data_IF_350082617171
#
_entry.id   IF_350082617171
#
_cell.length_a   1.000
_cell.length_b   1.000
_cell.length_c   1.000
_cell.angle_alpha   90.00
_cell.angle_beta   90.00
_cell.angle_gamma   90.00
#
_symmetry.space_group_name_H-M   'P 1'
#
loop_
_entity.id
_entity.type
_entity.pdbx_description
1 polymer ?
#
# COMPACT_ATOMS: atom_id res chain seq x y z
N UNK A 1 -56.71 21.18 16.96
CA UNK A 1 -55.42 20.82 16.28
C UNK A 1 -54.34 21.56 16.02
N UNK A 2 -53.86 22.73 17.14
CA UNK A 2 -52.63 23.03 17.39
C UNK A 2 -51.27 23.04 18.11
N UNK A 3 -51.59 21.81 18.65
CA UNK A 3 -50.68 21.40 19.99
C UNK A 3 -50.08 19.94 19.81
N UNK A 4 -50.34 19.44 18.67
CA UNK A 4 -49.45 18.14 18.06
C UNK A 4 -47.78 18.43 17.33
N UNK A 5 -48.13 19.65 16.71
CA UNK A 5 -46.90 19.98 15.73
C UNK A 5 -45.43 20.51 16.31
N UNK A 6 -45.66 21.31 18.31
CA UNK A 6 -44.95 22.00 18.39
C UNK A 6 -44.18 21.18 19.25
N UNK A 7 -44.84 19.91 19.76
CA UNK A 7 -44.14 17.72 20.50
C UNK A 7 -43.16 17.22 19.37
N UNK A 8 -43.01 17.83 18.32
CA UNK A 8 -42.37 16.91 16.85
C UNK A 8 -40.96 17.49 16.95
N UNK A 9 -41.02 19.21 17.20
CA UNK A 9 -39.79 19.67 16.64
C UNK A 9 -38.72 19.75 18.14
N UNK A 10 -39.15 19.12 19.43
CA UNK A 10 -38.57 19.47 20.71
C UNK A 10 -37.82 18.14 20.74
N UNK A 11 -38.25 17.12 19.83
CA UNK A 11 -37.54 15.45 19.79
C UNK A 11 -36.50 15.14 19.15
N UNK A 12 -36.00 16.49 18.28
CA UNK A 12 -35.20 16.42 16.99
C UNK A 12 -33.47 17.24 17.65
N UNK A 13 -33.89 17.65 19.06
CA UNK A 13 -32.65 18.37 19.29
C UNK A 13 -31.56 18.04 20.59
N UNK A 14 -31.72 16.44 20.73
CA UNK A 14 -31.04 15.89 21.35
C UNK A 14 -30.19 14.56 21.13
N UNK A 15 -29.74 14.55 19.80
CA UNK A 15 -28.93 13.99 19.33
C UNK A 15 -27.52 14.60 18.78
N UNK A 16 -27.34 15.31 20.09
CA UNK A 16 -25.73 15.18 20.54
C UNK A 16 -24.93 14.11 20.29
N UNK A 17 -24.24 14.33 19.40
CA UNK A 17 -23.11 13.29 19.16
C UNK A 17 -21.96 13.06 20.29
N UNK A 18 -22.19 12.59 21.62
CA UNK A 18 -21.30 12.39 22.28
C UNK A 18 -20.38 11.67 21.66
N UNK A 19 -18.94 12.39 20.82
CA UNK A 19 -18.10 11.95 20.65
C UNK A 19 -17.28 11.28 21.87
N UNK A 20 -17.37 10.37 22.31
CA UNK A 20 -17.18 9.43 23.89
C UNK A 20 -15.80 9.01 23.05
N UNK A 21 -14.96 9.35 22.62
CA UNK A 21 -13.25 8.78 22.98
C UNK A 21 -13.13 8.56 23.74
N UNK A 22 -12.37 7.09 23.80
CA UNK A 22 -12.42 5.86 25.26
C UNK A 22 -11.44 7.30 26.25
N UNK A 23 -12.05 7.43 27.67
CA UNK A 23 -11.05 8.21 28.32
C UNK A 23 -9.82 7.55 28.74
N UNK A 24 -8.81 8.51 28.57
CA UNK A 24 -7.11 8.03 28.31
C UNK A 24 -6.50 7.64 29.68
N UNK A 25 -7.46 7.30 30.63
CA UNK A 25 -7.27 6.57 31.40
C UNK A 25 -7.40 4.80 31.20
N UNK A 26 -9.01 4.81 30.41
CA UNK A 26 -9.30 3.43 30.48
C UNK A 26 -8.21 2.96 29.24
N UNK A 27 -7.86 3.33 28.31
CA UNK A 27 -6.48 3.01 26.87
C UNK A 27 -5.27 2.60 28.16
N UNK A 28 -4.84 3.45 29.46
CA UNK A 28 -4.06 3.17 30.47
C UNK A 28 -4.09 1.30 30.93
N UNK A 29 -5.49 0.98 31.70
CA UNK A 29 -5.40 0.24 31.83
C UNK A 29 -5.79 -1.37 31.14
N UNK A 30 -6.21 -0.89 30.01
CA UNK A 30 -6.44 -1.91 29.10
C UNK A 30 -4.81 -2.24 28.43
N UNK A 31 -3.87 -1.24 28.82
CA UNK A 31 -2.52 -1.72 28.40
C UNK A 31 -2.21 -1.33 27.16
N UNK A 32 -3.33 -0.41 26.41
CA UNK A 32 -3.48 -0.11 24.97
C UNK A 32 -2.20 0.98 25.13
N UNK A 33 -0.95 1.25 25.61
CA UNK A 33 0.06 2.44 25.67
C UNK A 33 0.50 2.48 24.91
N UNK A 34 0.69 2.59 23.69
CA UNK A 34 1.19 3.27 22.52
C UNK A 34 0.36 4.19 21.59
N UNK A 35 -0.75 3.93 21.98
CA UNK A 35 -2.49 4.76 21.51
C UNK A 35 -2.23 5.88 23.09
N UNK A 36 -2.14 5.21 24.31
CA UNK A 36 -2.11 6.43 25.19
C UNK A 36 -0.84 6.99 25.02
N UNK A 37 0.15 7.08 24.65
CA UNK A 37 1.51 7.94 24.41
C UNK A 37 1.42 8.76 23.22
N UNK A 38 0.58 8.22 21.97
CA UNK A 38 0.34 8.98 20.90
C UNK A 38 -0.83 10.05 21.41
N UNK A 39 -2.10 9.77 22.23
CA UNK A 39 -2.87 11.27 22.65
C UNK A 39 -2.43 11.62 23.53
N UNK A 40 -1.68 11.10 24.19
CA UNK A 40 -1.31 11.94 25.22
C UNK A 40 -0.16 12.93 24.71
N UNK A 41 0.87 12.65 23.53
CA UNK A 41 1.97 13.53 23.22
C UNK A 41 1.36 14.26 22.70
N UNK A 42 0.44 13.70 21.23
CA UNK A 42 -0.50 15.47 20.67
C UNK A 42 -1.23 16.38 21.61
N UNK A 43 -1.62 15.52 22.72
CA UNK A 43 -2.36 16.69 23.63
C UNK A 43 -1.32 17.42 24.46
N UNK A 44 0.15 17.27 24.94
CA UNK A 44 1.29 17.82 25.41
C UNK A 44 1.67 18.80 24.62
N UNK A 45 2.08 18.65 23.32
CA UNK A 45 2.81 19.45 22.40
C UNK A 45 2.24 20.78 22.76
N UNK A 46 3.06 21.84 22.51
CA UNK A 46 2.81 23.29 22.46
C UNK A 46 1.68 23.57 23.56
N UNK A 47 1.23 22.85 24.22
CA UNK A 47 0.75 23.67 26.08
C UNK A 47 1.79 23.81 27.01
N UNK A 48 1.28 25.36 26.74
CA UNK A 48 1.55 26.06 27.74
C UNK A 48 2.04 25.28 30.10
N UNK A 49 0.23 24.70 29.46
CA UNK A 49 -0.34 24.38 31.41
C UNK A 49 -0.88 23.10 30.89
N UNK A 50 0.28 21.94 30.99
CA UNK A 50 0.18 20.85 30.88
C UNK A 50 -1.27 20.16 32.01
N UNK A 51 -2.08 19.14 31.37
CA UNK A 51 -2.42 18.62 32.35
C UNK A 51 -2.34 17.33 33.07
N UNK A 52 -2.53 17.04 34.09
CA UNK A 52 -1.79 16.27 34.73
C UNK A 52 -2.85 14.85 34.50
N UNK A 53 -3.85 14.47 33.86
CA UNK A 53 -4.14 13.36 33.66
C UNK A 53 -3.31 12.65 32.46
N UNK A 54 -3.10 13.62 31.58
CA UNK A 54 -1.93 13.21 30.37
C UNK A 54 -0.81 12.86 30.45
N UNK A 55 -0.05 13.98 31.62
CA UNK A 55 1.12 14.10 32.23
C UNK A 55 1.23 11.71 32.65
N UNK A 56 0.77 12.04 33.65
CA UNK A 56 0.38 10.51 34.56
C UNK A 56 0.60 9.64 33.15
N UNK A 57 -0.98 9.64 32.28
CA UNK A 57 -1.48 8.70 31.25
C UNK A 57 0.33 8.78 30.75
N UNK A 58 0.69 9.75 29.92
CA UNK A 58 2.10 9.13 29.23
C UNK A 58 3.70 8.76 30.05
N UNK A 59 3.71 9.12 31.10
CA UNK A 59 4.60 8.49 32.27
C UNK A 59 4.23 7.08 32.64
N UNK A 60 3.20 6.61 32.94
CA UNK A 60 2.95 5.20 33.14
C UNK A 60 3.07 4.60 31.83
N UNK A 61 2.13 4.72 30.93
CA UNK A 61 2.24 4.22 29.62
C UNK A 61 3.79 3.92 29.21
N UNK A 62 4.72 5.22 28.99
CA UNK A 62 5.80 4.95 28.05
C UNK A 62 6.93 4.05 29.15
N UNK A 63 6.43 3.98 30.42
CA UNK A 63 7.80 3.43 30.86
C UNK A 63 7.28 1.63 30.89
N UNK A 64 6.22 1.07 31.04
CA UNK A 64 5.71 0.11 31.38
C UNK A 64 5.54 -0.17 29.27
N UNK A 65 5.50 0.11 28.49
CA UNK A 65 5.25 0.11 27.20
C UNK A 65 7.21 -0.70 26.56
N UNK A 66 7.78 0.50 27.27
CA UNK A 66 9.45 0.19 27.17
C UNK A 66 9.50 -1.06 28.01
N UNK A 67 9.59 -1.43 29.20
CA UNK A 67 9.75 -2.40 29.89
C UNK A 67 9.77 -3.42 29.41
N UNK A 68 7.92 -3.60 28.48
CA UNK A 68 7.34 -4.36 28.23
C UNK A 68 8.23 -5.22 27.04
N UNK A 69 8.54 -4.05 25.95
CA UNK A 69 9.30 -4.54 24.61
C UNK A 69 10.98 -5.07 25.00
N UNK A 70 11.23 -4.54 26.20
CA UNK A 70 12.52 -4.61 26.35
C UNK A 70 12.91 -6.35 27.24
N UNK A 71 12.42 -6.34 27.95
CA UNK A 71 11.73 -8.00 28.28
C UNK A 71 11.55 -8.74 27.48
N UNK A 72 10.79 -8.54 26.31
CA UNK A 72 10.37 -9.43 25.32
C UNK A 72 11.32 -9.29 24.52
N UNK A 73 12.23 -8.39 23.83
CA UNK A 73 13.31 -8.45 23.08
C UNK A 73 14.24 -9.39 23.32
N UNK A 74 14.47 -9.43 25.31
CA UNK A 74 15.64 -10.01 26.00
C UNK A 74 15.40 -11.42 26.00
N UNK A 75 13.98 -11.89 26.33
CA UNK A 75 13.71 -13.23 25.82
C UNK A 75 13.74 -13.69 24.74
N UNK A 76 13.41 -13.02 23.37
CA UNK A 76 13.50 -13.65 22.05
C UNK A 76 14.83 -13.96 21.53
N UNK A 77 15.66 -13.04 22.42
CA UNK A 77 16.99 -13.00 21.07
C UNK A 77 17.96 -13.97 22.25
N UNK A 78 17.22 -15.06 23.45
CA UNK A 78 18.06 -15.98 24.06
C UNK A 78 17.43 -17.15 23.85
N UNK A 79 16.75 -17.15 22.86
CA UNK A 79 15.35 -18.59 22.74
C UNK A 79 16.41 -19.64 21.70
N UNK A 80 16.10 -20.65 21.52
CA UNK A 80 16.57 -21.57 20.74
C UNK A 80 16.54 -21.20 19.03
N UNK A 81 15.01 -20.62 18.75
CA UNK A 81 14.77 -19.83 17.46
C UNK A 81 14.43 -18.47 17.38
N UNK A 82 15.75 -17.61 17.71
CA UNK A 82 15.17 -16.17 17.86
C UNK A 82 14.59 -16.00 16.28
N UNK A 83 13.63 -15.48 16.55
CA UNK A 83 13.13 -14.32 15.48
C UNK A 83 13.80 -12.90 15.50
N UNK A 84 14.57 -12.63 14.71
CA UNK A 84 15.31 -11.30 14.61
C UNK A 84 14.59 -10.19 13.98
N UNK A 85 13.30 -10.61 12.99
CA UNK A 85 12.60 -9.24 12.92
C UNK A 85 11.85 -9.08 14.17
N UNK A 86 11.45 -9.59 15.03
CA UNK A 86 10.57 -9.38 15.62
C UNK A 86 11.26 -8.56 17.13
N UNK A 87 12.60 -9.47 17.30
CA UNK A 87 13.71 -8.12 18.31
C UNK A 87 13.85 -7.01 17.78
N UNK A 88 14.07 -6.88 16.52
CA UNK A 88 14.52 -5.30 16.01
C UNK A 88 13.57 -4.74 16.21
N UNK A 89 11.81 -5.07 15.58
CA UNK A 89 10.74 -4.73 16.56
C UNK A 89 10.49 -3.97 17.36
N UNK A 90 10.81 -4.73 18.53
CA UNK A 90 10.85 -4.37 20.23
C UNK A 90 11.61 -2.85 20.25
N UNK A 91 12.91 -3.16 19.43
CA UNK A 91 13.94 -2.16 20.08
C UNK A 91 13.79 -1.09 19.39
N UNK A 92 13.33 -1.15 18.23
CA UNK A 92 12.48 0.03 17.02
C UNK A 92 11.36 0.74 17.80
N UNK A 93 10.73 0.04 18.36
CA UNK A 93 9.85 0.63 18.95
C UNK A 93 10.15 1.73 19.90
N UNK A 94 11.34 1.12 21.12
CA UNK A 94 11.35 1.97 22.12
C UNK A 94 12.13 2.92 21.67
N UNK A 95 13.26 2.98 20.73
CA UNK A 95 13.99 3.88 20.18
C UNK A 95 12.78 4.94 19.51
N UNK A 96 11.87 4.73 18.79
CA UNK A 96 10.73 5.70 18.09
C UNK A 96 9.21 6.04 19.42
N UNK A 97 9.57 5.95 20.82
CA UNK A 97 9.05 6.17 21.39
C UNK A 97 9.46 7.46 22.51
N UNK A 98 10.85 6.78 22.57
CA UNK A 98 11.95 7.77 23.09
C UNK A 98 12.09 9.15 22.17
N UNK A 99 12.29 8.95 21.18
CA UNK A 99 12.37 10.34 20.06
C UNK A 99 10.85 11.65 19.92
N UNK A 100 9.92 9.92 20.06
CA UNK A 100 8.20 11.00 20.00
C UNK A 100 8.02 12.13 21.47
N UNK A 101 8.87 10.86 22.15
CA UNK A 101 8.76 11.90 23.86
C UNK A 101 10.20 13.30 24.47
N UNK A 102 10.59 12.96 23.78
CA UNK A 102 12.14 13.44 24.27
C UNK A 102 12.34 15.08 24.19
N UNK A 103 11.41 15.44 22.81
CA UNK A 103 10.97 16.82 22.81
C UNK A 103 10.22 17.57 23.86
N UNK A 104 9.20 16.68 24.63
CA UNK A 104 8.46 16.99 25.53
C UNK A 104 9.07 17.48 27.40
N UNK A 105 10.46 16.93 27.51
CA UNK A 105 11.22 16.89 28.60
C UNK A 105 11.69 18.60 28.62
N UNK A 106 11.70 18.86 29.99
CA UNK A 106 10.98 18.31 31.38
C UNK A 106 9.75 18.55 31.27
N UNK A 107 9.14 17.38 31.55
CA UNK A 107 7.00 17.14 31.67
C UNK A 107 7.05 17.58 33.18
N UNK A 108 6.20 18.91 32.98
CA UNK A 108 5.81 18.86 34.47
C UNK A 108 4.44 19.55 34.28
N UNK A 109 3.73 18.94 35.18
CA UNK A 109 1.88 19.76 34.77
C UNK A 109 1.85 20.59 35.90
N UNK A 110 0.55 20.97 35.86
CA UNK A 110 0.12 22.71 35.73
C UNK A 110 0.05 22.13 37.68
N UNK A 111 0.19 21.45 38.34
CA UNK A 111 0.20 21.00 39.42
C UNK A 111 1.59 20.79 40.22
N UNK A 112 2.68 20.73 38.96
CA UNK A 112 3.93 20.69 39.41
C UNK A 112 4.74 19.32 39.64
N UNK A 113 3.75 18.31 39.05
CA UNK A 113 4.22 17.15 39.20
C UNK A 113 5.31 16.80 38.16
N UNK A 114 6.60 16.44 38.00
CA UNK A 114 7.71 16.06 37.11
C UNK A 114 7.49 14.93 36.74
N UNK A 115 7.30 14.45 35.46
CA UNK A 115 7.03 12.93 34.90
C UNK A 115 8.34 12.69 35.23
N UNK A 116 8.38 11.43 35.77
CA UNK A 116 9.56 10.39 35.32
C UNK A 116 9.96 9.24 34.28
N UNK A 117 10.32 10.06 33.20
CA UNK A 117 10.22 9.13 32.02
C UNK A 117 11.54 7.99 32.05
N UNK A 118 11.58 7.02 31.92
CA UNK A 118 13.08 6.34 31.98
C UNK A 118 12.98 5.94 30.40
N UNK A 119 14.38 6.55 30.12
CA UNK A 119 14.66 6.38 28.31
C UNK A 119 15.64 5.35 28.48
N UNK A 120 15.91 4.69 27.55
CA UNK A 120 16.80 3.33 27.70
C UNK A 120 17.24 3.71 26.69
N UNK A 121 18.68 3.38 26.19
CA UNK A 121 19.14 3.45 25.16
C UNK A 121 19.79 2.25 24.33
N UNK A 122 18.59 2.10 23.34
CA UNK A 122 18.93 0.75 22.57
C UNK A 122 19.54 0.29 21.29
N UNK A 123 20.70 1.43 20.83
CA UNK A 123 21.15 2.09 19.57
C UNK A 123 22.04 0.69 19.20
N UNK A 124 22.69 -0.29 20.26
CA UNK A 124 23.67 -0.84 19.74
C UNK A 124 22.77 -2.39 19.86
N UNK A 125 21.86 -2.47 20.20
CA UNK A 125 21.14 -3.23 20.08
C UNK A 125 20.23 -3.89 18.85
N UNK A 126 19.80 -2.61 18.61
CA UNK A 126 19.00 -2.10 17.20
C UNK A 126 19.92 -2.74 15.67
N UNK A 127 20.94 -2.48 16.08
CA UNK A 127 21.90 -2.46 15.23
C UNK A 127 21.73 -3.71 14.40
N UNK A 128 22.44 -4.92 16.17
CA UNK A 128 22.53 -5.92 16.05
C UNK A 128 21.47 -6.44 15.30
N UNK A 129 20.22 -6.13 16.15
CA UNK A 129 19.25 -7.15 15.90
C UNK A 129 18.89 -6.82 14.59
N UNK A 130 19.09 -5.41 13.27
CA UNK A 130 18.99 -5.22 11.87
C UNK A 130 19.99 -5.80 11.75
N UNK A 131 21.47 -6.27 11.54
CA UNK A 131 22.35 -7.17 11.27
C UNK A 131 21.98 -8.77 10.98
N UNK A 132 21.07 -9.46 12.40
CA UNK A 132 20.99 -10.79 12.45
C UNK A 132 19.38 -10.76 11.30
N UNK A 133 18.43 -9.97 11.80
CA UNK A 133 17.32 -10.00 10.90
C UNK A 133 17.67 -10.15 9.12
N UNK A 134 18.37 -9.27 8.95
CA UNK A 134 18.98 -9.22 7.18
C UNK A 134 19.87 -10.53 7.06
N UNK A 135 20.58 -11.07 7.70
CA UNK A 135 21.23 -12.17 8.06
C UNK A 135 20.49 -14.02 7.52
N UNK A 136 19.41 -13.71 8.74
CA UNK A 136 18.41 -14.76 8.67
C UNK A 136 17.67 -14.35 7.16
N UNK A 137 16.85 -12.92 6.87
CA UNK A 137 16.06 -13.25 5.53
C UNK A 137 17.08 -13.50 4.60
N UNK A 138 18.08 -13.50 4.42
CA UNK A 138 19.00 -13.82 3.57
C UNK A 138 19.16 -15.25 3.12
N UNK A 139 19.29 -15.88 4.34
CA UNK A 139 19.31 -17.66 3.98
C UNK A 139 18.31 -18.12 4.10
N UNK A 140 17.00 -17.91 4.53
CA UNK A 140 15.64 -17.92 3.94
C UNK A 140 16.07 -17.67 2.53
N UNK A 141 16.11 -16.60 2.09
CA UNK A 141 16.06 -16.31 0.36
C UNK A 141 17.32 -16.93 -0.20
N UNK A 142 18.24 -17.49 0.21
CA UNK A 142 18.76 -18.24 -0.30
C UNK A 142 18.15 -19.78 -0.18
N UNK A 143 17.69 -20.18 0.62
CA UNK A 143 17.12 -21.43 0.57
C UNK A 143 16.09 -21.91 -0.20
N UNK A 144 15.06 -20.58 -0.53
CA UNK A 144 13.84 -20.64 -1.08
C UNK A 144 14.34 -20.47 -2.91
N UNK A 145 15.66 -20.02 -3.41
CA UNK A 145 16.15 -19.67 -4.59
C UNK A 145 16.51 -20.71 -4.47
N UNK A 146 16.94 -21.43 -4.19
CA UNK A 146 17.35 -23.14 -4.35
C UNK A 146 16.24 -24.35 -5.03
N UNK A 147 14.94 -23.78 -4.22
CA UNK A 147 13.99 -24.75 -4.89
C UNK A 147 13.20 -23.36 -6.32
N UNK A 148 13.61 -22.32 -5.93
CA UNK A 148 13.17 -21.72 -7.33
C UNK A 148 13.64 -22.11 -8.82
N UNK A 149 14.88 -22.36 -8.44
CA UNK A 149 16.36 -23.02 -9.33
C UNK A 149 15.51 -24.39 -10.09
N UNK A 150 15.15 -25.18 -8.94
CA UNK A 150 14.42 -26.23 -9.62
C UNK A 150 12.93 -26.47 -10.11
N UNK A 151 12.82 -25.07 -10.72
CA UNK A 151 11.60 -25.05 -11.32
C UNK A 151 10.52 -24.53 -10.24
N UNK A 152 10.20 -24.49 -9.23
CA UNK A 152 9.47 -24.15 -8.49
C UNK A 152 9.20 -22.66 -8.18
N UNK A 153 8.59 -22.06 -9.07
CA UNK A 153 8.10 -20.70 -9.20
C UNK A 153 7.40 -19.98 -7.92
N UNK A 154 6.80 -20.84 -7.30
CA UNK A 154 6.44 -20.15 -6.40
C UNK A 154 7.39 -19.76 -5.29
N UNK A 155 8.45 -20.81 -4.89
CA UNK A 155 9.10 -20.63 -4.07
C UNK A 155 10.44 -19.41 -4.55
N UNK A 156 10.61 -19.21 -6.05
CA UNK A 156 11.67 -18.12 -6.66
C UNK A 156 10.61 -16.83 -5.96
N UNK A 157 9.39 -16.70 -5.91
CA UNK A 157 8.70 -15.18 -5.85
C UNK A 157 8.81 -15.13 -4.19
N UNK A 158 8.84 -16.29 -3.18
CA UNK A 158 8.85 -15.81 -1.87
C UNK A 158 10.10 -15.47 -1.47
N UNK A 159 11.35 -16.25 -2.39
CA UNK A 159 12.36 -15.93 -2.50
C UNK A 159 13.21 -14.59 -2.51
N UNK A 160 12.13 -13.45 -3.75
CA UNK A 160 12.01 -12.43 -4.05
C UNK A 160 11.98 -11.51 -2.95
N UNK A 161 10.50 -11.86 -2.16
CA UNK A 161 10.20 -10.97 -1.01
C UNK A 161 11.30 -11.08 -0.01
N UNK A 162 12.08 -12.11 0.24
CA UNK A 162 12.76 -12.29 1.31
C UNK A 162 14.15 -11.45 1.35
N UNK A 163 14.57 -11.75 -0.16
CA UNK A 163 15.75 -10.54 -0.28
C UNK A 163 15.15 -9.10 -0.62
N UNK A 164 14.29 -8.50 -1.21
CA UNK A 164 13.66 -7.27 -1.02
C UNK A 164 13.89 -6.96 -0.11
N UNK A 165 12.72 -7.58 1.28
CA UNK A 165 12.90 -6.73 2.47
C UNK A 165 13.96 -6.82 3.29
N UNK A 166 14.97 -7.39 3.29
CA UNK A 166 16.07 -6.91 4.02
C UNK A 166 16.98 -5.49 3.77
N UNK A 167 16.25 -4.81 2.63
CA UNK A 167 16.94 -3.38 2.43
C UNK A 167 16.52 -2.43 3.61
N UNK A 168 14.99 -3.24 4.27
CA UNK A 168 14.10 -2.16 5.48
C UNK A 168 15.29 -2.79 7.02
N UNK A 169 16.12 -3.54 6.77
CA UNK A 169 16.89 -3.74 7.91
C UNK A 169 18.29 -3.12 7.09
N UNK A 170 18.87 -3.22 6.55
CA UNK A 170 20.10 -3.44 5.98
C UNK A 170 20.46 -2.83 4.54
N UNK A 171 20.35 -1.82 4.04
CA UNK A 171 20.73 -1.88 2.76
C UNK A 171 21.67 -2.14 2.07
N UNK A 172 22.45 -2.25 1.20
CA UNK A 172 23.33 -3.38 0.19
C UNK A 172 23.96 -4.36 1.25
N UNK A 173 22.80 -5.45 1.16
CA UNK A 173 23.64 -6.24 2.16
C UNK A 173 23.90 -7.60 0.96
N UNK A 174 24.90 -8.01 1.24
CA UNK A 174 25.25 -8.45 0.21
C UNK A 174 25.28 -8.69 -1.00
N UNK A 175 25.11 -9.89 -1.73
CA UNK A 175 24.80 -9.59 -3.27
C UNK A 175 22.94 -9.76 -3.34
N UNK A 176 22.27 -9.80 -2.34
CA UNK A 176 21.00 -9.99 -2.30
C UNK A 176 20.24 -9.42 -3.58
N UNK A 177 20.66 -7.92 -3.96
CA UNK A 177 20.10 -7.71 -4.92
C UNK A 177 20.09 -8.45 -6.58
N UNK A 178 20.89 -9.16 -6.15
CA UNK A 178 21.52 -9.69 -7.69
C UNK A 178 20.52 -11.18 -7.30
N UNK A 179 20.56 -11.47 -6.46
CA UNK A 179 20.18 -12.71 -6.63
C UNK A 179 17.72 -12.27 -6.20
N UNK A 180 17.88 -11.96 -5.63
CA UNK A 180 16.59 -10.71 -5.92
C UNK A 180 16.02 -10.64 -7.58
N UNK A 181 17.02 -10.22 -8.38
CA UNK A 181 16.90 -10.10 -9.66
C UNK A 181 16.72 -11.39 -10.51
N UNK A 182 17.49 -12.56 -9.71
CA UNK A 182 17.66 -13.77 -9.90
C UNK A 182 16.62 -14.36 -10.13
N UNK A 183 15.70 -14.42 -8.63
CA UNK A 183 14.00 -15.16 -8.25
C UNK A 183 13.45 -14.05 -9.19
N UNK A 184 13.43 -12.97 -9.30
CA UNK A 184 12.86 -12.42 -10.08
C UNK A 184 12.00 -13.35 -11.30
N UNK A 185 13.02 -13.15 -11.95
CA UNK A 185 12.97 -13.85 -13.09
C UNK A 185 12.78 -15.20 -13.08
N UNK A 186 13.32 -16.56 -12.31
CA UNK A 186 12.90 -17.55 -12.15
C UNK A 186 10.85 -17.86 -11.56
N UNK A 187 10.48 -16.87 -11.26
CA UNK A 187 9.19 -16.56 -10.61
C UNK A 187 8.51 -16.14 -11.77
N UNK A 188 8.37 -15.79 -12.59
CA UNK A 188 7.95 -15.22 -13.94
C UNK A 188 7.37 -16.50 -14.41
N UNK A 189 5.94 -15.90 -14.66
CA UNK A 189 5.04 -16.78 -15.35
C UNK A 189 5.07 -15.97 -16.72
N UNK A 190 5.10 -16.99 -18.12
CA UNK A 190 5.20 -16.72 -19.43
C UNK A 190 3.92 -17.28 -19.98
N UNK A 191 2.79 -16.13 -20.78
CA UNK A 191 1.56 -17.00 -21.12
C UNK A 191 0.97 -16.56 -22.81
N UNK A 192 1.35 -17.46 -23.25
CA UNK A 192 0.69 -16.98 -24.59
C UNK A 192 -0.85 -16.58 -24.73
N UNK A 193 -1.00 -15.81 -25.32
CA UNK A 193 -2.27 -15.56 -26.05
C UNK A 193 -2.65 -16.07 -27.31
N UNK A 194 -3.73 -16.62 -27.44
CA UNK A 194 -4.30 -17.37 -28.96
C UNK A 194 -5.69 -17.13 -28.88
N UNK A 195 -5.94 -16.83 -29.74
CA UNK A 195 -7.20 -16.81 -30.97
C UNK A 195 -7.94 -17.76 -31.35
N UNK A 196 -9.08 -18.33 -31.09
CA UNK A 196 -10.05 -18.76 -31.90
C UNK A 196 -11.56 -18.20 -32.23
N UNK A 197 -11.47 -17.94 -33.79
CA UNK A 197 -12.98 -17.91 -33.84
C UNK A 197 -13.66 -18.87 -34.06
N UNK A 198 -15.04 -19.37 -33.57
CA UNK A 198 -15.89 -19.83 -33.24
C UNK A 198 -17.57 -19.78 -33.69
N UNK A 199 -17.26 -18.22 -33.83
CA UNK A 199 -18.79 -17.61 -34.34
C UNK A 199 -19.07 -18.32 -35.78
N UNK A 200 -18.61 -18.98 -36.49
CA UNK A 200 -19.42 -19.19 -37.51
C UNK A 200 -18.74 -18.13 -38.76
N UNK A 201 -18.76 -16.90 -38.30
CA UNK A 201 -18.49 -15.61 -39.30
C UNK A 201 -17.17 -15.45 -39.83
N UNK A 202 -17.08 -14.76 -41.37
CA UNK A 202 -16.20 -14.34 -41.88
C UNK A 202 -15.23 -13.09 -41.39
N UNK A 203 -14.20 -13.48 -40.86
CA UNK A 203 -13.04 -12.48 -39.84
C UNK A 203 -12.80 -11.61 -40.98
N UNK A 204 -12.36 -10.06 -41.66
CA UNK A 204 -11.56 -9.92 -42.81
C UNK A 204 -10.40 -10.37 -42.06
N UNK A 205 -9.47 -10.15 -43.11
CA UNK A 205 -8.22 -10.24 -43.61
C UNK A 205 -7.06 -9.22 -42.21
N UNK A 206 -6.42 -9.24 -41.19
CA UNK A 206 -5.80 -8.33 -40.44
C UNK A 206 -7.10 -8.22 -38.87
N UNK A 207 -7.88 -8.30 -39.21
CA UNK A 207 -9.06 -8.20 -38.25
C UNK A 207 -8.51 -8.81 -36.52
N UNK A 208 -7.90 -9.99 -36.76
CA UNK A 208 -7.23 -10.54 -36.07
C UNK A 208 -5.88 -10.07 -35.19
N UNK A 209 -5.26 -9.56 -35.63
CA UNK A 209 -4.16 -8.49 -35.51
C UNK A 209 -4.44 -6.69 -35.25
N UNK A 210 -5.37 -6.27 -35.75
CA UNK A 210 -6.46 -5.41 -34.65
C UNK A 210 -6.62 -5.65 -33.38
N UNK A 211 -7.22 -6.81 -33.13
CA UNK A 211 -7.77 -6.97 -31.87
C UNK A 211 -6.61 -7.45 -31.10
N UNK A 212 -5.65 -7.94 -31.74
CA UNK A 212 -4.24 -8.28 -30.50
C UNK A 212 -3.34 -7.03 -30.50
N UNK A 213 -3.92 -5.89 -30.98
CA UNK A 213 -2.97 -4.37 -30.89
C UNK A 213 -3.48 -4.14 -29.89
N UNK A 214 -4.26 -4.83 -28.69
CA UNK A 214 -4.61 -4.90 -26.92
C UNK A 214 -3.20 -5.15 -26.70
N UNK A 215 -3.12 -3.82 -26.01
CA UNK A 215 -1.39 -3.81 -25.31
C UNK A 215 -1.06 -5.32 -24.46
N UNK A 216 -0.73 -6.43 -24.91
CA UNK A 216 -0.60 -7.57 -23.30
C UNK A 216 0.12 -7.53 -22.47
N UNK A 217 0.69 -5.74 -22.84
CA UNK A 217 1.58 -5.45 -21.43
C UNK A 217 0.86 -5.04 -20.48
N UNK A 218 -0.26 -4.16 -20.56
CA UNK A 218 -1.37 -4.49 -20.05
C UNK A 218 -1.57 -5.02 -19.18
N UNK A 219 -1.55 -6.36 -19.27
CA UNK A 219 -2.69 -7.46 -18.80
C UNK A 219 -1.71 -7.79 -18.05
N UNK A 220 -0.21 -7.54 -17.53
CA UNK A 220 0.42 -8.49 -17.02
C UNK A 220 0.43 -7.40 -15.84
N UNK A 221 1.32 -8.14 -14.75
CA UNK A 221 2.06 -8.17 -13.10
C UNK A 221 3.34 -8.33 -13.24
N UNK A 222 3.64 -8.10 -11.89
CA UNK A 222 5.00 -8.34 -12.06
C UNK A 222 5.66 -10.00 -11.97
N UNK A 223 4.61 -10.64 -11.88
CA UNK A 223 4.81 -12.12 -12.05
C UNK A 223 4.39 -12.63 -13.39
N UNK A 224 3.42 -11.72 -14.50
CA UNK A 224 2.68 -12.74 -15.14
C UNK A 224 2.75 -11.39 -16.21
N UNK A 225 3.91 -12.19 -17.48
CA UNK A 225 3.82 -11.92 -18.46
C UNK A 225 2.92 -12.48 -19.90
N UNK A 226 1.97 -11.73 -20.25
CA UNK A 226 1.33 -12.28 -21.45
C UNK A 226 2.00 -12.00 -22.84
N UNK A 227 1.96 -12.62 -23.65
CA UNK A 227 2.58 -12.62 -24.95
C UNK A 227 1.77 -13.22 -26.10
N UNK A 228 1.85 -12.38 -27.01
CA UNK A 228 1.13 -12.47 -28.51
C UNK A 228 1.56 -13.33 -29.20
N UNK A 229 2.98 -12.99 -29.69
CA UNK A 229 3.86 -13.46 -30.35
C UNK A 229 4.65 -14.69 -29.80
N UNK A 230 4.33 -15.38 -29.96
CA UNK A 230 5.54 -16.81 -29.44
C UNK A 230 6.88 -16.40 -29.79
N UNK A 231 7.87 -16.18 -28.55
CA UNK A 231 8.88 -16.13 -28.97
C UNK A 231 10.01 -17.61 -29.17
N UNK A 232 10.87 -17.48 -30.34
CA UNK A 232 11.44 -18.92 -30.39
C UNK A 232 12.93 -18.92 -29.09
N UNK A 233 12.67 -19.85 -28.59
CA UNK A 233 13.10 -21.31 -27.56
C UNK A 233 12.08 -20.25 -25.85
N UNK A 234 11.27 -19.72 -26.12
CA UNK A 234 10.59 -19.71 -24.94
C UNK A 234 9.76 -20.70 -24.40
N UNK A 235 9.82 -21.21 -22.97
CA UNK A 235 8.43 -21.66 -22.61
C UNK A 235 8.04 -21.33 -22.40
N UNK A 236 6.52 -21.53 -22.36
CA UNK A 236 5.48 -20.68 -21.81
C UNK A 236 4.19 -21.65 -20.65
N UNK A 237 4.31 -21.11 -20.00
CA UNK A 237 3.58 -21.83 -18.43
C UNK A 237 1.95 -21.84 -18.61
N UNK A 238 1.53 -21.09 -19.29
CA UNK A 238 -0.36 -21.11 -19.93
C UNK A 238 -0.17 -20.36 -21.31
N UNK A 239 -1.36 -21.31 -21.65
CA UNK A 239 -2.01 -20.47 -22.48
C UNK A 239 -3.36 -19.80 -22.82
N UNK A 240 -3.65 -18.24 -22.54
CA UNK A 240 -4.59 -18.08 -22.45
C UNK A 240 -5.68 -17.67 -23.75
N UNK A 241 -6.69 -18.13 -24.16
CA UNK A 241 -7.36 -18.76 -25.47
C UNK A 241 -8.65 -17.99 -25.00
N UNK A 242 -8.64 -16.64 -25.95
CA UNK A 242 -9.97 -15.89 -26.57
C UNK A 242 -10.94 -16.22 -27.34
N UNK A 243 -11.83 -16.99 -27.43
CA UNK A 243 -12.85 -17.86 -27.71
C UNK A 243 -13.77 -16.70 -28.74
N UNK A 244 -14.26 -16.26 -29.63
CA UNK A 244 -15.02 -15.40 -30.21
C UNK A 244 -16.03 -16.15 -30.91
N UNK A 245 -17.55 -15.97 -29.93
CA UNK A 245 -18.29 -17.03 -30.04
C UNK A 245 -19.56 -16.33 -30.95
N UNK A 246 -19.82 -15.04 -30.99
CA UNK A 246 -20.41 -14.18 -31.54
C UNK A 246 -20.19 -12.99 -32.35
N UNK A 247 -20.10 -12.47 -33.79
CA UNK A 247 -20.04 -10.93 -34.17
C UNK A 247 -21.16 -10.75 -34.34
N UNK A 248 -21.72 -9.56 -33.26
CA UNK A 248 -23.04 -8.72 -34.07
C UNK A 248 -22.58 -7.35 -34.82
N UNK A 249 -22.59 -7.34 -36.07
CA UNK A 249 -22.37 -6.12 -37.09
C UNK A 249 -23.10 -5.07 -37.19
N UNK A 250 -22.93 -3.90 -36.21
CA UNK A 250 -24.15 -2.65 -36.27
C UNK A 250 -24.29 -2.24 -37.38
N UNK A 251 -25.24 -2.15 -38.24
CA UNK A 251 -25.54 -1.39 -39.69
C UNK A 251 -25.04 -0.14 -40.00
N UNK A 252 -24.00 0.08 -41.22
CA UNK A 252 -23.35 1.21 -40.82
C UNK A 252 -24.58 2.94 -41.28
N UNK A 253 -24.59 3.39 -40.37
CA UNK A 253 -24.97 4.44 -40.11
C UNK A 253 -24.26 5.81 -41.01
N UNK A 254 -24.66 6.08 -42.01
CA UNK A 254 -24.08 6.91 -42.93
C UNK A 254 -24.97 7.94 -42.55
N UNK A 255 -24.57 9.36 -42.01
CA UNK A 255 -24.86 10.51 -41.57
C UNK A 255 -24.54 11.14 -42.94
N UNK A 256 -25.29 11.39 -43.75
CA UNK A 256 -25.31 12.71 -44.87
C UNK A 256 -25.36 13.65 -44.32
N UNK A 257 -24.16 14.66 -44.13
CA UNK A 257 -24.56 16.06 -44.09
C UNK A 257 -24.62 16.81 -45.11
N UNK A 258 -25.88 17.23 -45.79
CA UNK A 258 -26.16 18.44 -46.63
C UNK A 258 -25.36 19.64 -46.41
N UNK A 259 -24.24 20.06 -46.79
CA UNK A 259 -24.37 21.41 -47.04
C UNK A 259 -24.89 22.39 -47.57
N UNK A 260 -25.12 23.11 -47.35
CA UNK A 260 -25.99 23.76 -48.26
C UNK A 260 -24.87 25.54 -48.33
N UNK A 261 -24.56 25.18 -49.38
CA UNK A 261 -23.26 26.66 -49.76
C UNK A 261 -24.02 27.78 -50.62
N UNK A 262 -24.34 29.02 -49.71
CA UNK A 262 -25.46 30.05 -50.20
C UNK A 262 -23.83 30.98 -50.82
N UNK A 263 -24.05 31.35 -52.39
CA UNK A 263 -22.89 32.11 -52.66
C UNK A 263 -24.14 33.16 -53.57
N UNK A 264 -23.61 34.09 -52.28
CA UNK A 264 -24.09 35.99 -52.77
C UNK A 264 -23.82 36.41 -54.28
N UNK A 265 -24.48 36.00 -54.93
CA UNK A 265 -23.89 36.38 -56.68
C UNK A 265 -24.45 38.05 -56.97
N UNK A 266 -23.23 39.09 -56.82
CA UNK A 266 -23.81 40.51 -56.76
C UNK A 266 -24.19 40.40 -58.65
N UNK A 267 -25.18 40.38 -58.92
CA UNK A 267 -25.85 41.13 -60.32
C UNK A 267 -25.38 42.27 -60.59
N UNK A 268 -24.47 42.84 -61.86
CA UNK A 268 -24.42 43.67 -61.84
C UNK A 268 -25.52 44.58 -62.44
N UNK A 269 -25.28 45.81 -61.98
CA UNK A 269 -26.01 47.23 -62.28
C UNK A 269 -25.90 47.49 -63.54
N UNK A 270 -27.13 47.33 -64.18
CA UNK A 270 -27.56 47.82 -65.49
C UNK A 270 -27.54 49.23 -65.48
N UNK A 271 -26.54 50.66 -66.32
CA UNK A 271 -27.05 51.68 -66.71
C UNK A 271 -28.01 51.54 -67.60
N UNK A 272 -29.36 52.05 -67.38
CA UNK A 272 -29.82 52.45 -68.88
C UNK A 272 -29.45 54.60 -68.72
N UNK A 273 -29.26 53.89 -69.67
CA UNK A 273 -29.01 55.16 -70.27
C UNK A 273 -29.98 56.39 -71.32
N UNK A 274 -31.11 57.10 -70.29
CA UNK A 274 -31.94 58.26 -71.33
C UNK A 274 -31.54 58.72 -71.69
N UNK A 275 -32.05 58.55 -73.27
CA UNK A 275 -31.77 59.61 -74.54
C UNK A 275 -32.50 60.70 -74.05
#
# INVERSE_FOLDING_TARGET
>A
MKNTFFLLVTGLLCFSIVSCGPKIQTLVDQGSYDETIRIATKKLVGERSKSPKFVSALETSFNKANAEDLDRARRMEVSSTPDWKRVYSYYRNIKNRAEGVRPLVPLVDKKGHRARLNFVEVGAQLNKAAGKAAEQMYQEGERLLALGRQADKAAAREAYESFDGISYYRQGYKDASNLMREAEGLGMLYITVEMRNESGGYLPAGFEQELFRINASDMGDRWRKFEVTKKPGRQYDYVARIIMRNIDVSPERSQERQYIDEKEITDGTEYVLDA
#
